data_IF_517766671300
#
_entry.id   IF_517766671300
#
_cell.length_a   1.000
_cell.length_b   1.000
_cell.length_c   1.000
_cell.angle_alpha   90.00
_cell.angle_beta   90.00
_cell.angle_gamma   90.00
#
_symmetry.space_group_name_H-M   'P 1'
#
loop_
_entity.id
_entity.type
_entity.pdbx_description
1 polymer ?
#
# COMPACT_ATOMS: atom_id res chain seq x y z
N UNK A 1 9.10 -16.88 -15.35
CA UNK A 1 9.34 -15.18 -15.34
C UNK A 1 8.33 -14.19 -14.92
N UNK A 2 7.20 -14.71 -14.41
CA UNK A 2 6.36 -13.80 -13.91
C UNK A 2 6.91 -11.95 -13.33
N UNK A 3 6.38 -11.53 -14.31
CA UNK A 3 6.75 -9.80 -14.26
C UNK A 3 5.28 -8.97 -13.88
N UNK A 4 4.10 -9.69 -13.73
CA UNK A 4 2.69 -8.89 -13.47
C UNK A 4 1.64 -10.00 -12.98
N UNK A 5 1.35 -9.90 -11.79
CA UNK A 5 0.32 -10.75 -11.34
C UNK A 5 -0.73 -9.58 -11.08
N UNK A 6 -2.21 -9.53 -11.75
CA UNK A 6 -3.40 -8.93 -11.80
C UNK A 6 -4.62 -9.94 -11.13
N UNK A 7 -4.85 -9.95 -9.69
CA UNK A 7 -6.03 -10.92 -9.03
C UNK A 7 -7.11 -9.82 -9.20
N UNK A 8 -8.07 -9.46 -10.12
CA UNK A 8 -9.19 -8.91 -10.67
C UNK A 8 -9.99 -9.97 -10.61
N UNK A 9 -11.09 -9.73 -9.28
CA UNK A 9 -12.75 -10.08 -10.03
C UNK A 9 -12.75 -11.83 -9.88
N UNK A 10 -11.29 -12.25 -8.93
CA UNK A 10 -11.36 -13.59 -9.13
C UNK A 10 -11.26 -14.01 -7.85
N UNK A 11 -11.98 -15.56 -7.43
CA UNK A 11 -12.01 -15.83 -6.14
C UNK A 11 -10.96 -17.13 -6.31
N UNK A 12 -9.65 -16.58 -5.02
CA UNK A 12 -8.76 -17.65 -5.04
C UNK A 12 -9.18 -18.48 -3.73
N UNK A 13 -9.70 -19.97 -4.09
CA UNK A 13 -10.21 -20.86 -3.00
C UNK A 13 -9.03 -21.28 -2.12
N UNK A 14 -8.88 -20.39 -1.05
CA UNK A 14 -7.58 -20.63 -0.73
C UNK A 14 -7.90 -20.76 1.15
N UNK A 15 -7.52 -21.89 1.80
CA UNK A 15 -8.45 -22.37 2.94
C UNK A 15 -7.22 -21.90 4.06
N UNK A 16 -6.92 -20.40 4.32
CA UNK A 16 -6.17 -19.63 5.36
C UNK A 16 -4.91 -18.38 5.21
N UNK A 17 -5.04 -17.99 3.55
CA UNK A 17 -4.58 -16.82 3.21
C UNK A 17 -2.81 -17.43 2.48
N UNK A 18 -3.10 -18.77 2.60
CA UNK A 18 -2.12 -19.58 2.35
C UNK A 18 -1.09 -19.22 0.80
N UNK A 19 -2.17 -18.78 -0.44
CA UNK A 19 -1.80 -18.34 -1.22
C UNK A 19 -0.68 -18.14 -2.16
N UNK A 20 -0.24 -17.07 -1.52
CA UNK A 20 1.43 -16.55 -1.58
C UNK A 20 2.32 -17.45 -1.29
N UNK A 21 2.22 -18.77 -0.70
CA UNK A 21 3.15 -19.61 -0.32
C UNK A 21 3.62 -20.30 -1.78
N UNK A 22 3.05 -20.94 -2.58
CA UNK A 22 2.59 -21.26 -3.37
C UNK A 22 4.08 -20.69 -4.54
N UNK A 23 4.25 -19.22 -4.15
CA UNK A 23 5.34 -18.27 -5.23
C UNK A 23 6.49 -19.54 -5.12
N UNK A 24 7.29 -19.85 -5.93
CA UNK A 24 8.63 -20.67 -6.43
C UNK A 24 9.65 -19.75 -5.23
N UNK A 25 10.51 -19.82 -4.95
CA UNK A 25 11.63 -18.77 -4.47
C UNK A 25 12.48 -18.20 -5.53
N UNK A 26 12.15 -18.45 -6.81
CA UNK A 26 12.83 -18.02 -7.88
C UNK A 26 12.11 -17.20 -8.69
N UNK A 27 10.95 -17.08 -7.96
CA UNK A 27 10.26 -15.89 -8.82
C UNK A 27 10.71 -14.26 -8.02
N UNK A 28 11.25 -14.28 -8.47
CA UNK A 28 12.25 -12.61 -8.20
C UNK A 28 11.85 -11.45 -9.33
N UNK A 29 11.25 -12.08 -10.34
CA UNK A 29 11.52 -11.18 -11.70
C UNK A 29 10.03 -10.01 -11.57
N UNK A 30 8.78 -10.05 -10.56
CA UNK A 30 8.04 -9.07 -10.21
C UNK A 30 8.24 -7.68 -10.17
N UNK A 31 7.28 -7.14 -11.14
CA UNK A 31 7.11 -5.62 -11.30
C UNK A 31 5.97 -4.72 -10.68
N UNK A 32 5.28 -5.34 -10.61
CA UNK A 32 3.72 -5.09 -10.19
C UNK A 32 2.94 -6.60 -9.57
N UNK A 33 2.45 -6.07 -8.72
CA UNK A 33 1.34 -7.29 -7.90
C UNK A 33 0.13 -6.41 -7.59
N UNK A 34 -1.24 -6.79 -7.97
CA UNK A 34 -2.07 -6.39 -7.97
C UNK A 34 -3.63 -7.29 -7.12
N UNK A 35 -3.75 -7.62 -6.16
CA UNK A 35 -4.60 -8.14 -5.47
C UNK A 35 -5.43 -7.61 -4.73
N UNK A 36 -6.05 -6.10 -5.00
CA UNK A 36 -6.84 -4.81 -4.16
C UNK A 36 -8.09 -5.65 -4.38
N UNK A 37 -9.04 -6.20 -5.41
CA UNK A 37 -10.25 -6.61 -5.39
C UNK A 37 -10.16 -8.50 -5.35
N UNK A 38 -9.50 -9.02 -4.68
CA UNK A 38 -8.85 -10.40 -3.77
C UNK A 38 -9.56 -10.30 -2.77
N UNK A 39 -11.15 -10.99 -2.26
CA UNK A 39 -11.41 -11.10 -1.00
C UNK A 39 -11.21 -12.52 -0.71
N UNK A 40 -9.72 -12.30 -0.44
CA UNK A 40 -8.83 -13.92 0.35
C UNK A 40 -8.02 -12.54 1.76
N UNK A 41 -8.15 -13.84 2.84
CA UNK A 41 -6.99 -13.76 3.90
C UNK A 41 -5.27 -13.46 2.93
N UNK A 42 -4.99 -12.87 4.16
CA UNK A 42 -3.42 -13.21 3.49
C UNK A 42 -2.52 -12.49 4.86
N UNK A 43 -1.53 -13.45 3.93
CA UNK A 43 -0.50 -14.28 5.42
C UNK A 43 0.82 -12.99 5.05
N UNK A 44 0.63 -12.31 5.66
CA UNK A 44 2.23 -11.19 6.11
C UNK A 44 2.97 -11.35 5.93
N UNK A 45 3.54 -12.54 6.50
CA UNK A 45 4.87 -13.56 6.62
C UNK A 45 5.31 -13.41 5.34
N UNK A 46 4.62 -14.29 3.94
CA UNK A 46 4.97 -14.67 2.74
C UNK A 46 4.34 -13.46 1.83
N UNK A 47 3.86 -13.00 2.03
CA UNK A 47 3.95 -11.13 1.04
C UNK A 47 5.02 -10.77 1.55
N UNK A 48 5.83 -10.23 2.16
CA UNK A 48 7.15 -9.52 3.05
C UNK A 48 7.93 -10.73 2.29
N UNK A 49 7.77 -11.79 2.38
CA UNK A 49 8.86 -12.64 1.95
C UNK A 49 9.33 -12.39 0.38
N UNK A 50 7.74 -12.60 -0.40
CA UNK A 50 7.77 -12.25 -1.69
C UNK A 50 8.00 -11.08 -2.11
N UNK A 51 7.51 -9.95 -1.40
CA UNK A 51 8.05 -8.36 -1.52
C UNK A 51 9.72 -8.49 -2.03
N UNK A 52 10.40 -8.96 -0.35
CA UNK A 52 11.67 -8.46 -0.15
C UNK A 52 12.43 -9.46 -1.27
N UNK A 53 12.21 -10.37 -1.79
CA UNK A 53 13.08 -11.33 -3.28
C UNK A 53 12.21 -10.31 -4.38
N UNK A 54 11.73 -9.59 -4.61
CA UNK A 54 11.43 -8.77 -5.59
C UNK A 54 12.19 -7.48 -5.69
N UNK A 55 13.19 -7.31 -6.09
CA UNK A 55 13.98 -5.89 -6.66
C UNK A 55 13.50 -5.13 -7.27
N UNK A 56 12.93 -5.52 -8.25
CA UNK A 56 12.08 -5.07 -8.97
C UNK A 56 10.89 -4.32 -9.13
N UNK A 57 10.40 -4.42 -8.28
CA UNK A 57 8.68 -4.44 -7.92
C UNK A 57 8.60 -2.73 -7.39
N UNK A 58 7.53 -2.50 -8.76
CA UNK A 58 7.08 -0.76 -8.57
C UNK A 58 5.68 -0.64 -8.22
N UNK A 59 4.81 -1.72 -8.34
CA UNK A 59 3.45 -1.94 -8.14
C UNK A 59 3.07 -2.68 -6.99
N UNK A 60 2.70 -2.24 -5.84
CA UNK A 60 2.05 -3.22 -5.16
C UNK A 60 0.68 -2.54 -4.51
N UNK A 61 -0.62 -3.15 -4.67
CA UNK A 61 -1.89 -3.08 -4.35
C UNK A 61 -2.66 -4.36 -3.88
N UNK A 62 -3.06 -3.55 -2.31
CA UNK A 62 -3.10 -4.53 -1.36
C UNK A 62 -4.36 -4.32 -1.43
N UNK A 63 -5.28 -6.10 -0.72
CA UNK A 63 -6.76 -5.66 -0.29
C UNK A 63 -6.45 -5.15 0.73
N UNK A 64 -8.39 -5.33 1.38
CA UNK A 64 -8.30 -4.69 2.83
C UNK A 64 -7.78 -5.48 4.27
N UNK A 65 -7.70 -6.95 3.11
CA UNK A 65 -7.34 -7.80 4.65
C UNK A 65 -5.71 -8.04 5.11
N UNK A 66 -5.22 -6.64 4.48
CA UNK A 66 -3.83 -6.19 5.07
C UNK A 66 -3.55 -5.33 5.46
N UNK A 67 -3.58 -5.56 7.00
CA UNK A 67 -3.51 -4.40 8.36
C UNK A 67 -2.73 -3.48 7.98
N UNK A 68 -2.68 -2.54 9.24
CA UNK A 68 -2.10 -1.14 8.95
C UNK A 68 -0.33 -1.93 9.50
N UNK A 69 0.09 -2.65 10.28
CA UNK A 69 0.89 -2.85 10.99
C UNK A 69 1.49 -4.23 9.84
N UNK A 70 0.68 -4.60 8.89
CA UNK A 70 1.56 -5.31 7.60
C UNK A 70 1.84 -4.36 6.36
N UNK A 71 1.23 -3.33 6.60
CA UNK A 71 1.48 -2.07 5.38
C UNK A 71 2.81 -1.80 5.85
N UNK A 72 2.97 -1.50 7.26
CA UNK A 72 4.36 -0.36 7.96
C UNK A 72 5.46 -1.55 7.52
N UNK A 73 5.32 -2.46 7.45
CA UNK A 73 6.09 -3.67 7.31
C UNK A 73 7.08 -3.97 6.13
N UNK A 74 5.73 -3.90 5.03
CA UNK A 74 6.18 -4.41 3.63
C UNK A 74 6.16 -2.99 3.27
N UNK A 75 6.28 -1.81 3.42
CA UNK A 75 6.96 -0.27 3.26
C UNK A 75 8.45 -0.32 3.67
N UNK A 76 8.66 -0.91 5.03
CA UNK A 76 10.00 -1.01 5.02
C UNK A 76 11.00 -1.85 4.30
N UNK A 77 10.45 -3.30 3.33
CA UNK A 77 11.02 -4.06 2.47
C UNK A 77 10.97 -3.30 0.90
N UNK A 78 10.36 -2.75 0.91
CA UNK A 78 10.16 -2.39 -0.46
C UNK A 78 10.42 -0.55 -0.82
N UNK A 79 10.98 -0.30 -0.14
CA UNK A 79 11.67 1.79 -0.68
C UNK A 79 11.47 2.18 -1.83
N UNK A 80 12.10 1.07 -2.86
CA UNK A 80 11.57 1.08 -4.28
C UNK A 80 10.56 1.35 -5.15
N UNK A 81 9.26 1.51 -4.45
CA UNK A 81 7.81 1.30 -4.94
C UNK A 81 7.29 2.65 -5.22
N UNK A 82 7.07 2.77 -6.21
CA UNK A 82 6.15 3.93 -7.53
C UNK A 82 4.71 3.93 -7.42
N UNK A 83 4.11 3.38 -6.86
CA UNK A 83 2.48 3.26 -7.07
C UNK A 83 2.58 2.36 -5.66
N UNK A 84 1.50 2.35 -4.79
CA UNK A 84 0.82 1.65 -3.94
C UNK A 84 -0.74 1.84 -3.84
N UNK A 85 -1.34 0.72 -3.35
CA UNK A 85 -2.77 0.49 -3.21
C UNK A 85 -2.38 0.34 -2.05
N UNK A 86 -2.99 0.86 -0.73
CA UNK A 86 -2.66 0.51 0.89
C UNK A 86 -4.19 -0.31 1.27
N UNK A 87 -4.03 -1.38 1.99
CA UNK A 87 -5.08 -2.40 2.82
C UNK A 87 -6.02 -1.19 3.49
N UNK A 88 -6.39 -1.78 3.90
CA UNK A 88 -7.49 -1.11 5.66
C UNK A 88 -6.82 -0.60 7.01
N UNK A 89 -7.27 0.64 7.03
CA UNK A 89 -6.76 1.42 8.39
C UNK A 89 -7.70 1.19 9.54
N UNK A 90 -8.71 0.37 9.00
CA UNK A 90 -9.64 0.10 10.13
C UNK A 90 -9.41 0.29 11.26
N UNK A 91 -8.96 -1.23 11.54
CA UNK A 91 -9.02 -1.64 12.69
C UNK A 91 -7.77 -0.84 13.80
N UNK A 92 -7.02 -0.14 14.01
CA UNK A 92 -5.82 0.37 15.08
C UNK A 92 -5.48 1.60 14.89
N UNK A 93 -6.48 2.25 15.39
CA UNK A 93 -6.22 3.92 16.19
C UNK A 93 -5.85 3.81 17.79
N UNK A 94 -4.47 3.17 17.63
CA UNK A 94 -3.82 3.51 18.57
C UNK A 94 -2.53 4.70 18.31
N UNK A 95 -2.46 5.26 19.49
CA UNK A 95 -1.00 6.74 18.72
C UNK A 95 0.13 5.88 18.18
N UNK A 96 0.28 4.98 18.42
CA UNK A 96 1.82 4.57 17.89
C UNK A 96 1.65 4.44 16.33
N UNK A 97 0.42 3.68 16.10
CA UNK A 97 0.16 3.55 14.90
C UNK A 97 0.62 4.48 13.71
N UNK A 98 0.28 6.31 13.92
CA UNK A 98 0.39 6.99 13.04
C UNK A 98 1.84 7.19 12.97
N UNK A 99 2.92 7.41 14.20
CA UNK A 99 4.03 7.44 14.34
C UNK A 99 4.94 6.08 13.40
N UNK A 100 4.70 5.12 13.49
CA UNK A 100 5.10 4.30 12.22
C UNK A 100 4.76 4.05 11.03
N UNK A 101 3.49 4.65 10.69
CA UNK A 101 3.21 5.14 9.59
C UNK A 101 4.14 5.76 8.41
N UNK A 102 4.16 6.68 9.35
CA UNK A 102 4.76 8.13 9.02
C UNK A 102 6.52 7.71 8.71
N UNK A 103 6.80 7.02 9.57
CA UNK A 103 8.12 6.74 9.38
C UNK A 103 8.30 5.77 7.60
N UNK A 104 7.18 4.61 7.65
CA UNK A 104 7.20 3.84 6.55
C UNK A 104 7.14 4.62 5.65
N UNK A 105 6.19 5.39 5.81
CA UNK A 105 5.97 6.48 4.34
C UNK A 105 7.29 7.39 4.21
N UNK A 106 8.41 7.24 5.00
CA UNK A 106 9.49 9.02 4.87
C UNK A 106 10.39 7.46 3.96
N UNK A 107 10.12 6.33 3.94
CA UNK A 107 11.45 5.49 3.31
C UNK A 107 10.95 5.28 1.97
N UNK A 108 9.62 5.73 1.47
CA UNK A 108 9.15 5.33 0.24
C UNK A 108 9.26 6.96 -0.56
N UNK A 109 11.01 6.86 -0.97
CA UNK A 109 10.56 8.63 -1.55
C UNK A 109 10.47 8.74 -3.16
N UNK A 110 9.98 6.98 -3.40
CA UNK A 110 9.69 7.02 -5.14
C UNK A 110 8.26 7.24 -5.48
N UNK A 111 7.61 7.47 -4.40
CA UNK A 111 6.49 7.11 -4.46
C UNK A 111 5.47 7.96 -5.42
N UNK A 112 4.99 7.72 -6.44
CA UNK A 112 4.16 8.42 -7.43
C UNK A 112 2.85 8.65 -7.41
N UNK A 113 2.36 7.60 -7.17
CA UNK A 113 0.47 7.14 -7.03
C UNK A 113 0.20 6.60 -5.90
N UNK A 114 -0.33 7.02 -5.02
CA UNK A 114 -1.45 6.07 -3.92
C UNK A 114 -2.97 6.15 -3.94
N UNK A 115 -3.19 5.28 -3.53
CA UNK A 115 -4.38 4.44 -3.18
C UNK A 115 -4.90 3.61 -2.32
N UNK A 116 -5.93 3.28 -2.32
CA UNK A 116 -6.47 2.40 -1.35
C UNK A 116 -7.35 2.95 0.03
N UNK A 117 -6.52 3.67 0.64
CA UNK A 117 -6.50 4.43 2.17
C UNK A 117 -7.91 4.04 2.57
N UNK A 118 -8.53 2.73 2.97
CA UNK A 118 -9.82 2.18 3.05
C UNK A 118 -9.62 2.36 4.62
N UNK A 119 -11.17 3.07 4.79
CA UNK A 119 -11.17 3.46 5.96
C UNK A 119 -10.42 4.80 6.79
N UNK A 120 -8.99 5.15 6.14
CA UNK A 120 -8.16 5.99 6.89
C UNK A 120 -9.04 7.46 7.30
N UNK A 121 -8.74 7.77 8.68
CA UNK A 121 -9.33 8.39 9.40
C UNK A 121 -8.35 10.10 8.99
N UNK A 122 -8.87 11.42 9.37
CA UNK A 122 -8.19 12.55 8.68
C UNK A 122 -6.92 12.50 9.92
N UNK A 123 -6.75 12.23 11.00
CA UNK A 123 -5.98 12.11 11.86
C UNK A 123 -4.93 11.16 11.16
N UNK A 124 -4.87 10.62 10.33
CA UNK A 124 -3.40 9.59 9.62
C UNK A 124 -3.03 10.77 8.74
N UNK A 125 -3.91 11.23 8.04
CA UNK A 125 -3.89 11.87 6.65
C UNK A 125 -1.96 12.82 6.71
N UNK A 126 -2.00 13.21 7.95
CA UNK A 126 -0.44 14.30 8.24
C UNK A 126 0.51 12.85 7.95
N UNK A 127 0.46 11.45 8.26
CA UNK A 127 1.19 10.73 7.80
C UNK A 127 2.15 10.48 6.35
N UNK A 128 0.94 10.95 5.10
CA UNK A 128 1.32 11.15 4.43
C UNK A 128 2.22 12.37 3.62
N UNK A 129 2.71 12.84 4.40
CA UNK A 129 3.36 14.34 4.03
C UNK A 129 4.69 14.21 3.86
N UNK A 130 5.42 13.02 3.72
CA UNK A 130 6.82 12.59 3.59
C UNK A 130 6.62 12.45 2.14
N UNK A 131 5.49 11.55 1.37
CA UNK A 131 5.86 11.33 -0.03
C UNK A 131 4.95 12.43 -1.34
N UNK A 132 4.29 13.48 -0.25
CA UNK A 132 3.51 14.48 -1.35
C UNK A 132 4.13 15.00 -1.91
N UNK A 133 5.47 15.45 -1.48
CA UNK A 133 6.62 16.15 -2.72
C UNK A 133 6.51 15.59 -4.65
N UNK A 134 6.23 14.13 -3.74
CA UNK A 134 6.72 12.95 -5.06
C UNK A 134 5.52 12.80 -5.95
N UNK A 135 4.35 12.67 -5.12
CA UNK A 135 3.00 12.17 -5.72
C UNK A 135 2.20 13.29 -7.46
N UNK A 136 2.11 12.53 -7.96
CA UNK A 136 1.31 12.87 -9.53
C UNK A 136 0.14 12.23 -9.09
N UNK A 137 -0.20 11.13 -8.38
CA UNK A 137 -1.57 10.54 -8.52
C UNK A 137 -1.91 10.13 -6.77
N UNK A 138 -3.12 11.03 -6.81
CA UNK A 138 -3.44 9.90 -5.23
C UNK A 138 -4.95 10.02 -5.45
N UNK A 139 -5.19 8.78 -4.40
CA UNK A 139 -7.21 8.83 -4.56
C UNK A 139 -7.36 8.26 -3.03
N UNK A 140 -8.40 9.22 -2.58
CA UNK A 140 -8.82 9.21 -1.36
C UNK A 140 -9.85 8.65 -1.16
N UNK A 141 -10.79 8.45 -2.25
CA UNK A 141 -12.06 7.53 -2.56
C UNK A 141 -12.74 6.73 -1.05
N UNK A 142 -12.03 6.71 -0.49
CA UNK A 142 -12.20 5.57 0.73
C UNK A 142 -11.54 6.55 2.13
N UNK A 143 -11.39 7.27 1.82
CA UNK A 143 -11.12 8.03 2.88
C UNK A 143 -11.87 9.00 3.44
N UNK A 144 -11.79 9.13 4.87
CA UNK A 144 -12.96 10.44 5.52
C UNK A 144 -11.95 11.53 5.82
N UNK A 145 -12.12 12.49 4.95
CA UNK A 145 -11.28 13.78 4.76
C UNK A 145 -12.12 14.91 5.83
N UNK A 146 -11.38 15.93 6.52
CA UNK A 146 -12.18 17.59 6.80
C UNK A 146 -11.38 17.81 5.71
N UNK A 147 -11.93 18.89 5.38
CA UNK A 147 -11.53 20.20 4.58
C UNK A 147 -10.25 20.95 4.74
N UNK A 148 -9.59 21.55 6.40
CA UNK A 148 -8.38 22.16 6.57
C UNK A 148 -7.37 20.78 6.61
N UNK A 149 -7.86 19.53 6.56
CA UNK A 149 -6.67 18.57 6.37
C UNK A 149 -6.24 18.17 4.69
N UNK A 150 -7.92 18.15 3.73
CA UNK A 150 -7.41 18.50 2.06
C UNK A 150 -6.37 19.15 2.14
N UNK A 151 -6.75 20.43 1.99
CA UNK A 151 -6.38 22.12 1.67
C UNK A 151 -4.55 21.72 1.99
N UNK A 152 -4.31 21.28 3.49
CA UNK A 152 -3.38 21.20 4.29
C UNK A 152 -1.96 20.50 3.11
N UNK A 153 -2.58 19.00 2.86
CA UNK A 153 -2.03 17.40 2.23
C UNK A 153 -2.23 18.22 0.57
N UNK A 154 -3.05 18.87 0.33
CA UNK A 154 -2.84 19.72 -1.23
C UNK A 154 -1.68 20.54 -1.94
N UNK A 155 -1.42 21.55 -0.61
CA UNK A 155 -0.44 22.58 -0.13
C UNK A 155 0.82 21.76 -0.70
N UNK A 156 1.15 20.15 0.06
CA UNK A 156 2.30 19.55 -0.23
C UNK A 156 2.60 18.61 -1.49
N UNK A 157 1.61 18.44 -1.85
CA UNK A 157 1.47 17.83 -2.75
C UNK A 157 1.95 18.56 -4.78
N UNK A 158 3.29 19.23 -4.04
CA UNK A 158 3.64 20.09 -5.75
C UNK A 158 3.56 19.35 -7.20
N UNK A 159 3.62 18.24 -7.42
CA UNK A 159 3.08 17.59 -8.17
C UNK A 159 2.07 17.13 -8.67
N UNK A 160 1.45 17.26 -7.82
CA UNK A 160 -0.54 16.44 -8.19
C UNK A 160 -1.00 16.63 -9.67
N UNK A 161 -1.07 15.82 -10.03
CA UNK A 161 -1.94 16.09 -11.77
C UNK A 161 -3.48 15.08 -11.22
N UNK A 162 -3.45 14.28 -10.72
CA UNK A 162 -4.77 13.36 -10.36
C UNK A 162 -5.35 13.35 -9.06
N UNK A 163 -6.41 13.50 -8.34
CA UNK A 163 -7.28 13.41 -7.17
C UNK A 163 -8.61 12.89 -7.06
N UNK A 164 -8.59 11.94 -6.93
CA UNK A 164 -10.37 11.18 -6.54
C UNK A 164 -10.41 10.91 -5.16
#
# INVERSE_FOLDING_TARGET
NLRVLELRECIVEDLGGDWLSYFPESSTSLVSLDFSCLDSEVKISDLERLVSRSPNLKSLKLNPAVTLDGLVSLLRCAPQLTELGTGSFAAQLKPEAFSKLSEAFSNCKQLQSLSGLWDVLPEYLPALYSVCPGLTSLNLSYATVRMPDLVELLRRCSKLQKLW
#
